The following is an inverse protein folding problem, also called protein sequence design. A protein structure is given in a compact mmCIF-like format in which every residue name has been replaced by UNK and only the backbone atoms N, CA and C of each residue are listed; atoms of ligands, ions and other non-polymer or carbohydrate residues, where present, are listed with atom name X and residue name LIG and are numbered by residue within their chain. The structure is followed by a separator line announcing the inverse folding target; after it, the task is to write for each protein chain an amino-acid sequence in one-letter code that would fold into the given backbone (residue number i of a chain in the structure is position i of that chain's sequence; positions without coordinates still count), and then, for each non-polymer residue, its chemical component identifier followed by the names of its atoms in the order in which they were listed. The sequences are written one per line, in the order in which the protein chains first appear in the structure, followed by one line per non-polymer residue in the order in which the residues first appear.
data_IF_426870912839
#
_entry.id   IF_426870912839
#
_cell.length_a   1.000
_cell.length_b   1.000
_cell.length_c   1.000
_cell.angle_alpha   90.00
_cell.angle_beta   90.00
_cell.angle_gamma   90.00
#
_symmetry.space_group_name_H-M   'P 1'
#
loop_
_entity.id
_entity.type
_entity.pdbx_description
1 polymer ?
#
# COMPACT_ATOMS: atom_id res chain seq x y z
N UNK A 1 -20.86 -9.82 16.63
CA UNK A 1 -20.55 -8.29 17.08
C UNK A 1 -19.38 -7.98 15.90
N UNK A 2 -19.56 -7.19 15.18
CA UNK A 2 -18.46 -6.93 14.14
C UNK A 2 -16.94 -6.49 14.96
N UNK A 3 -16.30 -6.85 14.39
CA UNK A 3 -15.10 -6.25 14.63
C UNK A 3 -14.45 -5.35 14.10
N UNK A 4 -14.11 -4.17 14.81
CA UNK A 4 -13.03 -3.19 14.91
C UNK A 4 -11.71 -3.24 14.32
N UNK A 5 -11.14 -3.26 13.16
CA UNK A 5 -9.77 -2.80 12.99
C UNK A 5 -8.93 -1.45 12.50
N UNK A 6 -8.52 -1.07 13.26
CA UNK A 6 -7.72 0.00 13.12
C UNK A 6 -6.49 -0.25 11.66
N UNK A 7 -6.98 1.42 10.72
CA UNK A 7 -5.94 1.69 9.66
C UNK A 7 -4.97 2.30 9.64
N UNK A 8 -3.86 2.19 8.96
CA UNK A 8 -2.85 2.91 9.43
C UNK A 8 -1.75 3.15 7.81
N UNK A 9 -0.97 3.81 7.60
CA UNK A 9 -0.26 3.57 6.78
C UNK A 9 1.10 4.42 6.78
N UNK A 10 1.91 2.76 6.22
CA UNK A 10 3.82 3.16 6.68
C UNK A 10 3.70 3.57 5.24
N UNK A 11 4.65 4.80 6.04
CA UNK A 11 5.80 5.55 5.06
C UNK A 11 6.88 5.03 4.78
N UNK A 12 7.87 4.82 3.76
CA UNK A 12 8.99 4.77 3.42
C UNK A 12 9.84 4.96 2.36
N UNK A 13 11.07 5.15 2.79
CA UNK A 13 12.21 6.12 1.82
C UNK A 13 13.03 5.49 1.06
N UNK A 14 12.69 5.35 -0.33
CA UNK A 14 13.44 4.36 -1.45
C UNK A 14 14.94 5.77 -1.20
N UNK A 15 15.83 5.48 -1.11
CA UNK A 15 17.05 6.19 -0.55
C UNK A 15 17.68 5.99 -2.13
N UNK A 16 17.69 5.27 -2.69
CA UNK A 16 18.79 4.79 -4.30
C UNK A 16 17.74 5.47 -5.32
N UNK A 17 16.47 5.92 -5.38
CA UNK A 17 15.11 7.06 -6.73
C UNK A 17 15.40 8.43 -5.32
N UNK A 18 15.60 8.35 -4.31
CA UNK A 18 15.01 9.50 -3.72
C UNK A 18 13.35 9.74 -3.85
N UNK A 19 12.70 8.80 -3.72
CA UNK A 19 10.87 8.54 -3.60
C UNK A 19 10.73 7.73 -2.77
N UNK A 20 9.66 7.90 -2.25
CA UNK A 20 8.72 7.06 -1.02
C UNK A 20 7.70 6.04 -1.58
N UNK A 21 7.83 5.50 -0.90
CA UNK A 21 6.76 4.55 -0.99
C UNK A 21 5.47 4.05 0.19
N UNK A 22 4.58 3.38 -0.16
CA UNK A 22 3.50 3.02 1.28
C UNK A 22 2.93 1.74 1.27
N UNK A 23 2.56 1.39 2.33
CA UNK A 23 2.15 0.00 2.87
C UNK A 23 0.87 0.88 3.60
N UNK A 24 -0.24 -0.24 3.24
CA UNK A 24 -1.54 -0.20 3.91
C UNK A 24 -1.58 -0.99 5.22
N UNK A 25 -1.57 -0.85 6.32
CA UNK A 25 -1.51 -1.97 7.62
C UNK A 25 -2.95 -1.79 8.47
N UNK A 26 -3.82 -3.15 8.10
CA UNK A 26 -4.86 -3.01 8.41
C UNK A 26 -4.79 -4.40 9.34
N UNK A 27 -5.22 -4.41 11.04
CA UNK A 27 -5.24 -5.33 11.77
C UNK A 27 -4.04 -5.69 12.21
N UNK A 28 -3.46 -5.41 11.74
CA UNK A 28 -1.43 -5.21 12.10
C UNK A 28 -0.92 -6.54 10.69
N UNK A 29 -1.22 -6.46 9.79
CA UNK A 29 -0.96 -7.20 8.61
C UNK A 29 -0.73 -5.45 7.32
N UNK A 30 0.02 -5.55 7.00
CA UNK A 30 0.89 -4.58 6.43
C UNK A 30 0.14 -5.33 4.28
N UNK A 31 -0.12 -4.45 3.90
CA UNK A 31 -0.45 -4.65 2.11
C UNK A 31 0.21 -3.77 1.54
N UNK A 32 1.00 -4.16 0.32
CA UNK A 32 1.72 -3.23 -0.42
C UNK A 32 1.61 -3.69 -1.83
N UNK A 33 1.88 -2.48 -3.12
CA UNK A 33 2.04 -3.17 -4.24
C UNK A 33 3.02 -3.08 -5.04
N UNK A 34 3.99 -3.55 -6.03
CA UNK A 34 4.55 -3.63 -6.54
C UNK A 34 4.74 -3.73 -8.20
N UNK A 35 5.61 -3.47 -8.74
CA UNK A 35 5.83 -3.88 -10.26
C UNK A 35 6.14 -5.33 -10.30
N UNK A 36 5.52 -6.34 -11.14
CA UNK A 36 5.86 -7.29 -11.27
C UNK A 36 5.62 -8.51 -10.28
N UNK A 37 5.33 -8.39 -8.73
CA UNK A 37 5.16 -9.05 -7.58
C UNK A 37 3.19 -8.37 -7.38
N UNK A 38 3.17 -7.52 -7.72
CA UNK A 38 1.30 -7.07 -7.28
C UNK A 38 1.22 -6.96 -5.99
N UNK A 39 -0.07 -6.88 -5.69
CA UNK A 39 -0.81 -6.95 -4.24
C UNK A 39 0.05 -7.65 -3.12
N UNK A 40 1.10 -7.74 -2.19
CA UNK A 40 1.58 -8.18 -1.17
C UNK A 40 1.17 -8.37 -0.13
N UNK A 41 1.52 -9.09 0.89
CA UNK A 41 1.63 -9.05 2.36
C UNK A 41 2.63 -8.74 3.30
N UNK A 42 3.61 -8.16 3.96
CA UNK A 42 4.52 -8.38 4.82
C UNK A 42 4.21 -7.93 6.42
N UNK A 43 5.00 -8.35 7.25
CA UNK A 43 4.83 -7.89 8.73
C UNK A 43 4.41 -6.38 8.55
N UNK A 44 4.37 -5.29 9.63
CA UNK A 44 4.05 -4.53 9.20
C UNK A 44 6.00 -3.93 9.43
N UNK A 45 6.16 -2.32 8.87
CA UNK A 45 7.08 -1.36 9.10
C UNK A 45 8.44 -2.41 8.50
N UNK A 46 8.41 -3.89 7.78
CA UNK A 46 9.21 -4.75 6.93
C UNK A 46 9.63 -4.78 5.62
N UNK A 47 9.55 -3.81 5.19
CA UNK A 47 9.51 -3.35 3.46
C UNK A 47 10.78 -4.00 2.99
N UNK A 48 11.58 -4.65 2.76
CA UNK A 48 12.72 -5.21 2.17
C UNK A 48 13.16 -3.79 1.28
N UNK A 49 14.19 -3.26 1.09
CA UNK A 49 14.53 -2.51 0.24
C UNK A 49 14.08 -0.89 0.41
N UNK A 50 13.54 -0.65 1.45
CA UNK A 50 12.96 0.74 1.85
C UNK A 50 13.47 0.99 3.42
N UNK A 51 13.33 2.14 3.83
CA UNK A 51 13.84 2.69 5.02
C UNK A 51 12.37 3.22 5.74
N UNK A 52 11.62 2.79 6.73
CA UNK A 52 10.70 2.89 7.50
C UNK A 52 11.13 4.36 7.78
N UNK A 53 9.67 5.04 7.52
CA UNK A 53 9.94 6.69 8.12
C UNK A 53 9.03 6.94 9.12
N UNK A 54 7.67 6.66 8.57
CA UNK A 54 6.65 6.72 9.71
C UNK A 54 5.18 6.15 10.08
N UNK A 55 4.20 5.71 10.59
CA UNK A 55 2.59 5.57 10.45
C UNK A 55 1.81 6.76 10.74
N UNK A 56 1.05 6.71 9.78
CA UNK A 56 -0.12 7.84 9.52
C UNK A 56 -1.64 7.15 10.16
N UNK A 57 -2.28 7.46 10.75
CA UNK A 57 -2.72 6.95 11.68
C UNK A 57 -4.50 7.31 10.70
N UNK A 58 -5.28 6.63 9.94
CA UNK A 58 -6.10 6.31 8.87
C UNK A 58 -7.35 6.31 10.01
N UNK A 59 -7.46 5.52 10.90
CA UNK A 59 -8.98 5.29 11.75
C UNK A 59 -9.27 4.47 12.03
N UNK A 60 -10.29 3.26 11.67
CA UNK A 60 -10.92 2.22 11.72
C UNK A 60 -12.20 1.98 10.72
N UNK A 61 -11.87 0.61 10.51
CA UNK A 61 -12.70 0.25 9.81
C UNK A 61 -13.94 -0.46 10.43
N UNK A 62 -14.67 -0.84 10.35
CA UNK A 62 -15.85 -1.84 11.02
C UNK A 62 -15.63 -3.22 10.07
N UNK A 63 -14.88 -3.72 10.72
CA UNK A 63 -15.06 -5.18 10.11
C UNK A 63 -13.50 -5.92 11.09
N UNK A 64 -13.24 -7.04 10.87
CA UNK A 64 -12.30 -7.91 11.61
C UNK A 64 -11.24 -7.75 10.16
N UNK A 65 -9.96 -8.04 10.21
CA UNK A 65 -8.81 -8.62 9.60
C UNK A 65 -9.10 -9.23 8.33
N UNK A 66 -9.72 -10.55 9.03
CA UNK A 66 -10.31 -11.60 7.52
C UNK A 66 -11.38 -10.76 6.44
N UNK A 67 -12.37 -9.89 6.97
CA UNK A 67 -13.55 -9.30 6.32
C UNK A 67 -12.09 -8.22 5.49
N UNK A 68 -10.91 -7.39 6.07
CA UNK A 68 -10.02 -6.50 5.01
C UNK A 68 -9.62 -7.30 4.34
N UNK A 69 -8.82 -8.68 4.68
CA UNK A 69 -8.32 -9.37 3.97
C UNK A 69 -9.19 -9.97 2.56
N UNK A 70 -10.26 -10.64 2.88
CA UNK A 70 -11.48 -10.88 1.70
C UNK A 70 -11.63 -9.55 0.91
N UNK A 71 -11.55 -8.38 1.06
CA UNK A 71 -11.74 -7.31 0.14
C UNK A 71 -10.65 -7.17 -0.43
N UNK A 72 -9.38 -6.77 -0.44
CA UNK A 72 -8.03 -7.31 -0.84
C UNK A 72 -7.63 -8.09 -1.40
N UNK A 73 -7.89 -9.43 -1.43
CA UNK A 73 -8.18 -10.81 -2.01
C UNK A 73 -9.13 -10.68 -3.19
N UNK A 74 -10.23 -10.02 -3.39
CA UNK A 74 -10.82 -10.01 -4.35
C UNK A 74 -10.78 -9.07 -5.22
N UNK A 75 -9.79 -7.42 -4.51
CA UNK A 75 -9.61 -6.54 -5.68
C UNK A 75 -8.18 -6.90 -6.27
N UNK A 76 -7.18 -8.16 -5.88
CA UNK A 76 -6.25 -8.77 -6.42
C UNK A 76 -6.41 -9.03 -7.63
N UNK A 77 -7.45 -9.46 -8.19
CA UNK A 77 -7.79 -9.65 -9.31
C UNK A 77 -7.65 -8.41 -10.66
N UNK A 78 -8.32 -7.27 -9.47
CA UNK A 78 -8.84 -5.95 -10.47
C UNK A 78 -6.80 -5.75 -10.72
N UNK A 79 -5.91 -5.72 -10.06
CA UNK A 79 -4.39 -5.35 -9.60
C UNK A 79 -3.48 -6.22 -9.92
N UNK A 80 -3.80 -6.90 -11.26
CA UNK A 80 -2.45 -7.52 -11.65
C UNK A 80 -1.20 -6.87 -11.43
N UNK A 81 0.29 -7.23 -11.17
CA UNK A 81 1.48 -6.48 -11.28
C UNK A 81 1.95 -6.09 -12.97
N UNK A 82 1.21 -6.57 -14.01
CA UNK A 82 1.19 -6.03 -15.44
C UNK A 82 0.49 -5.00 -15.65
N UNK A 83 -0.65 -4.53 -14.71
CA UNK A 83 -1.28 -3.14 -14.58
C UNK A 83 -0.46 -2.40 -13.95
N UNK A 84 0.91 -2.31 -12.84
CA UNK A 84 1.68 -1.22 -12.80
C UNK A 84 2.07 -0.91 -14.06
N UNK A 85 1.17 0.04 -14.36
CA UNK A 85 1.71 1.31 -15.45
C UNK A 85 2.17 2.60 -15.08
N UNK A 86 3.49 2.74 -14.88
CA UNK A 86 3.94 3.70 -14.09
C UNK A 86 3.71 5.04 -15.48
N UNK A 87 3.22 4.67 -16.65
CA UNK A 87 2.86 5.99 -17.84
C UNK A 87 1.73 6.18 -18.16
N UNK A 88 1.13 4.38 -18.23
CA UNK A 88 -0.40 4.47 -18.80
C UNK A 88 -1.69 5.51 -17.96
N UNK A 89 -1.07 5.30 -16.13
CA UNK A 89 -2.68 6.58 -16.01
C UNK A 89 -2.13 7.77 -15.27
N UNK A 90 -1.20 8.32 -16.47
CA UNK A 90 -0.78 9.78 -15.83
C UNK A 90 -0.53 10.03 -16.89
N UNK A 91 -1.34 10.63 -17.91
CA UNK A 91 -1.48 11.14 -18.91
C UNK A 91 -2.59 12.62 -18.60
N UNK A 92 -1.93 13.69 -18.13
CA UNK A 92 -1.89 14.76 -17.74
C UNK A 92 -0.36 15.69 -17.06
N UNK A 93 0.51 15.94 -17.40
CA UNK A 93 1.03 17.24 -16.65
C UNK A 93 1.07 17.86 -15.46
N UNK A 94 2.37 17.54 -14.85
CA UNK A 94 2.66 18.66 -14.11
C UNK A 94 4.25 18.16 -13.56
N UNK A 95 5.57 18.43 -13.73
CA UNK A 95 6.54 18.78 -12.09
C UNK A 95 7.52 17.19 -11.87
N UNK A 96 8.18 17.09 -11.90
CA UNK A 96 8.93 16.01 -11.53
C UNK A 96 8.72 15.10 -10.13
N UNK A 97 8.14 16.19 -9.07
CA UNK A 97 8.38 16.12 -7.72
C UNK A 97 7.05 15.26 -7.63
N UNK A 98 7.16 14.16 -6.62
CA UNK A 98 6.03 13.50 -5.94
C UNK A 98 4.79 13.25 -6.47
N UNK A 99 4.69 11.54 -6.95
CA UNK A 99 3.54 10.95 -6.88
C UNK A 99 3.44 9.95 -6.03
N UNK A 100 2.69 9.89 -5.11
CA UNK A 100 2.29 8.66 -4.07
C UNK A 100 1.31 7.44 -4.77
N UNK A 101 1.95 6.39 -5.10
CA UNK A 101 1.30 5.35 -5.67
C UNK A 101 0.38 4.49 -3.79
N UNK A 102 -0.60 4.89 -3.65
CA UNK A 102 -1.04 4.04 -2.64
C UNK A 102 -2.11 2.95 -3.37
N UNK A 103 -2.34 1.56 -2.91
CA UNK A 103 -3.41 0.87 -2.81
C UNK A 103 -3.79 1.11 -1.32
#
# INVERSE_FOLDING_TARGET
MKGKSTITVNVYDIVESNSFTYGVEVGGVEYSFAGGAGIFTLAPKSAQGAVFRESIDMGSFEGTYHDAKRILDDMRSEFHGSQYNLLTKYSRRLHPCQHVDLV
#
